data_IF_779798319741
#
_entry.id   IF_779798319741
#
_cell.length_a   1.000
_cell.length_b   1.000
_cell.length_c   1.000
_cell.angle_alpha   90.00
_cell.angle_beta   90.00
_cell.angle_gamma   90.00
#
_symmetry.space_group_name_H-M   'P 1'
#
loop_
_entity.id
_entity.type
_entity.pdbx_description
1 polymer ?
#
# COMPACT_ATOMS: atom_id res chain seq x y z
N UNK A 1 -35.02 29.29 -7.97
CA UNK A 1 -33.83 29.22 -8.01
C UNK A 1 -33.50 27.87 -7.66
N UNK A 2 -33.31 27.38 -9.20
CA UNK A 2 -32.78 25.89 -8.46
C UNK A 2 -31.12 25.96 -8.50
N UNK A 3 -31.12 25.25 -7.89
CA UNK A 3 -29.30 24.40 -7.37
C UNK A 3 -28.98 23.86 -8.53
N UNK A 4 -27.76 24.35 -9.08
CA UNK A 4 -27.41 23.63 -10.47
C UNK A 4 -25.78 22.39 -9.60
N UNK A 5 -26.81 21.21 -9.58
CA UNK A 5 -25.66 20.47 -9.67
C UNK A 5 -24.47 20.22 -10.49
N UNK A 6 -23.27 20.44 -9.83
CA UNK A 6 -22.06 19.87 -10.37
C UNK A 6 -21.72 18.95 -10.05
N UNK A 7 -22.14 17.83 -11.11
CA UNK A 7 -21.39 16.41 -11.37
C UNK A 7 -20.18 16.81 -12.00
N UNK A 8 -19.04 16.90 -11.15
CA UNK A 8 -17.81 16.95 -11.34
C UNK A 8 -17.37 15.27 -11.56
N UNK A 9 -17.11 14.90 -12.83
CA UNK A 9 -16.53 13.73 -13.25
C UNK A 9 -15.33 13.50 -12.70
N UNK A 10 -14.89 12.83 -11.82
CA UNK A 10 -13.30 12.65 -11.25
C UNK A 10 -12.83 11.81 -12.08
N UNK A 11 -13.68 11.44 -12.95
CA UNK A 11 -12.63 9.70 -13.60
C UNK A 11 -11.55 10.39 -14.92
N UNK A 12 -10.64 10.60 -15.14
CA UNK A 12 -9.97 10.50 -16.08
C UNK A 12 -8.45 9.36 -15.59
N UNK A 13 -8.57 8.17 -16.13
CA UNK A 13 -7.25 7.38 -16.37
C UNK A 13 -5.98 7.88 -17.04
N UNK A 14 -6.06 8.58 -18.17
CA UNK A 14 -5.62 9.48 -18.73
C UNK A 14 -4.46 10.18 -18.08
N UNK A 15 -4.93 10.79 -16.84
CA UNK A 15 -3.95 11.48 -15.98
C UNK A 15 -3.28 10.83 -14.97
N UNK A 16 -3.66 9.79 -14.39
CA UNK A 16 -2.63 8.59 -13.49
C UNK A 16 -1.65 7.88 -14.71
N UNK A 17 -2.16 8.13 -16.17
CA UNK A 17 -0.88 7.92 -16.65
C UNK A 17 0.03 8.61 -17.16
N UNK A 18 0.21 10.34 -16.82
CA UNK A 18 0.95 11.29 -17.22
C UNK A 18 2.25 11.43 -16.00
N UNK A 19 1.60 10.94 -14.53
CA UNK A 19 2.03 11.51 -13.94
C UNK A 19 3.02 10.47 -13.07
N UNK A 20 2.77 9.10 -13.22
CA UNK A 20 3.28 7.97 -12.97
C UNK A 20 4.38 8.42 -13.51
N UNK A 21 5.04 9.15 -15.26
CA UNK A 21 5.58 8.82 -15.64
C UNK A 21 6.84 10.35 -15.47
N UNK A 22 6.58 10.93 -14.34
CA UNK A 22 7.49 12.03 -13.98
C UNK A 22 7.88 11.59 -12.48
N UNK A 23 8.14 10.40 -12.24
CA UNK A 23 8.56 9.23 -11.16
C UNK A 23 10.06 9.11 -11.26
N UNK A 24 10.85 9.89 -12.43
CA UNK A 24 12.10 9.80 -12.89
C UNK A 24 13.05 10.19 -11.60
N UNK A 25 13.75 9.26 -11.04
CA UNK A 25 15.28 9.55 -10.50
C UNK A 25 15.26 9.84 -8.58
N UNK A 26 14.85 8.69 -7.90
CA UNK A 26 14.80 8.63 -6.62
C UNK A 26 15.13 7.10 -6.48
N UNK A 27 15.38 6.50 -5.90
CA UNK A 27 16.11 4.63 -5.58
C UNK A 27 14.49 3.84 -6.06
N UNK A 28 14.75 2.91 -7.28
CA UNK A 28 14.04 2.09 -7.63
C UNK A 28 13.94 0.91 -6.43
N UNK A 29 14.41 1.00 -5.01
CA UNK A 29 13.98 0.16 -4.20
C UNK A 29 13.01 0.97 -3.42
N UNK A 30 11.80 0.68 -3.00
CA UNK A 30 10.84 0.41 -2.18
C UNK A 30 10.46 -0.16 -0.51
N UNK A 31 10.48 -0.37 0.53
CA UNK A 31 10.26 -0.95 1.86
C UNK A 31 9.30 -0.56 2.01
N UNK A 32 8.51 -1.21 2.15
CA UNK A 32 7.29 -1.28 3.35
C UNK A 32 7.45 -1.86 4.55
N UNK A 33 7.58 -1.56 5.67
CA UNK A 33 7.14 -2.29 7.01
C UNK A 33 6.19 -2.25 7.20
N UNK A 34 5.24 -3.33 7.35
CA UNK A 34 3.66 -3.58 7.67
C UNK A 34 3.83 -4.07 9.40
N UNK A 35 3.25 -2.60 10.22
CA UNK A 35 3.84 -3.16 11.23
C UNK A 35 2.65 -3.75 11.92
N UNK A 36 1.18 -4.42 11.05
CA UNK A 36 0.51 -5.32 12.18
C UNK A 36 -0.25 -4.95 12.82
N UNK A 37 -0.53 -5.56 13.53
CA UNK A 37 -0.62 -5.82 15.24
C UNK A 37 0.34 -6.38 16.46
N UNK A 38 1.36 -6.00 16.19
CA UNK A 38 2.44 -6.72 17.06
C UNK A 38 2.51 -5.75 18.18
N UNK A 39 2.58 -6.51 18.72
CA UNK A 39 2.64 -5.56 20.46
C UNK A 39 4.39 -4.93 20.34
N UNK A 40 5.24 -4.83 19.77
CA UNK A 40 6.26 -4.32 19.33
C UNK A 40 6.25 -2.92 18.41
N UNK A 41 5.05 -2.94 17.91
CA UNK A 41 4.66 -2.42 16.53
C UNK A 41 3.23 -1.73 16.63
N UNK A 42 2.63 -1.08 18.29
CA UNK A 42 1.60 -0.47 18.47
C UNK A 42 1.69 0.85 19.43
N UNK A 43 1.21 1.77 19.30
CA UNK A 43 0.24 2.55 20.76
C UNK A 43 2.26 3.26 20.59
N UNK A 44 3.02 4.01 21.26
CA UNK A 44 4.16 4.31 22.02
C UNK A 44 4.99 3.26 21.80
N UNK A 45 5.45 1.85 20.76
CA UNK A 45 6.36 1.05 20.27
C UNK A 45 6.46 1.25 18.88
N UNK A 46 4.78 1.38 18.33
CA UNK A 46 4.83 2.26 16.62
C UNK A 46 5.30 3.26 16.75
N UNK A 47 5.30 4.23 17.33
CA UNK A 47 6.44 6.10 17.57
C UNK A 47 7.65 5.48 17.36
N UNK A 48 8.15 4.66 18.98
CA UNK A 48 9.31 4.46 18.45
C UNK A 48 9.72 3.62 17.37
N UNK A 49 9.19 2.50 16.82
CA UNK A 49 9.70 2.20 15.55
C UNK A 49 9.74 2.52 14.68
N UNK A 50 9.29 3.41 14.14
CA UNK A 50 8.98 5.19 13.47
C UNK A 50 10.18 5.97 13.50
N UNK A 51 10.60 6.43 14.54
CA UNK A 51 11.72 7.01 14.91
C UNK A 51 12.91 6.50 14.32
N UNK A 52 13.05 4.85 14.25
CA UNK A 52 14.41 4.36 14.08
C UNK A 52 13.81 4.36 12.76
N UNK A 53 12.64 3.88 12.09
CA UNK A 53 13.16 3.71 10.57
C UNK A 53 13.24 5.25 9.99
N UNK A 54 12.85 6.04 10.60
CA UNK A 54 12.98 7.56 9.81
C UNK A 54 14.37 7.92 9.95
N UNK A 55 15.33 6.90 10.97
CA UNK A 55 16.68 7.42 10.93
C UNK A 55 17.81 6.72 10.27
N UNK A 56 17.55 6.11 9.44
CA UNK A 56 17.98 4.83 9.03
C UNK A 56 18.23 6.06 7.56
N UNK A 57 19.97 5.79 7.28
CA UNK A 57 20.75 6.18 6.32
C UNK A 57 20.31 5.16 4.86
N UNK A 58 19.93 5.16 4.13
CA UNK A 58 19.03 4.46 2.93
C UNK A 58 19.14 5.17 1.60
N UNK A 59 19.40 4.75 0.79
CA UNK A 59 18.82 4.86 -1.07
C UNK A 59 17.54 4.96 -0.89
N UNK A 60 17.00 3.43 -0.39
CA UNK A 60 15.80 3.15 -0.60
C UNK A 60 14.63 4.02 0.24
N UNK A 61 13.56 4.03 -0.73
CA UNK A 61 12.02 4.69 0.06
C UNK A 61 11.66 3.60 0.94
N UNK A 62 11.52 4.13 2.12
CA UNK A 62 10.65 3.45 3.24
C UNK A 62 9.96 4.07 3.69
N UNK A 63 8.85 2.80 3.57
CA UNK A 63 7.20 3.62 4.70
C UNK A 63 7.12 2.62 5.36
N UNK A 64 6.53 3.27 6.71
CA UNK A 64 5.83 2.62 7.45
C UNK A 64 4.17 2.23 7.46
N UNK A 65 3.73 1.26 7.42
CA UNK A 65 2.36 1.15 7.15
C UNK A 65 1.57 0.88 8.29
N UNK A 66 0.58 1.28 9.19
CA UNK A 66 0.15 1.39 10.34
C UNK A 66 -1.12 1.22 10.56
N UNK A 67 -1.72 0.69 11.59
CA UNK A 67 -2.87 0.76 12.26
C UNK A 67 -3.67 2.41 12.37
N UNK A 68 -4.75 2.46 12.22
CA UNK A 68 -5.77 3.55 11.41
C UNK A 68 -5.58 4.46 13.02
N UNK A 69 -4.90 3.87 14.29
CA UNK A 69 -5.18 4.56 15.53
C UNK A 69 -3.75 4.65 16.01
N UNK A 70 -3.04 4.12 15.15
CA UNK A 70 -1.72 5.13 15.76
C UNK A 70 -1.33 5.88 14.60
N UNK A 71 -1.91 6.26 13.33
CA UNK A 71 -1.49 6.67 11.90
C UNK A 71 -0.95 8.53 12.64
N UNK A 72 -2.08 8.76 13.29
CA UNK A 72 -1.21 10.80 13.91
C UNK A 72 -0.40 10.57 14.59
N UNK A 73 -0.05 9.61 15.52
CA UNK A 73 0.98 9.80 16.25
C UNK A 73 2.19 9.21 15.71
N UNK A 74 2.42 8.20 14.46
CA UNK A 74 3.66 7.62 13.97
C UNK A 74 3.71 9.32 13.28
N UNK A 75 2.63 9.88 12.38
CA UNK A 75 3.35 10.84 11.67
C UNK A 75 3.86 12.10 12.55
N UNK A 76 3.51 12.53 13.45
CA UNK A 76 3.87 13.47 14.53
C UNK A 76 4.96 12.83 15.20
N UNK A 77 5.22 11.42 15.52
CA UNK A 77 6.69 11.01 16.30
C UNK A 77 8.00 10.71 14.67
N UNK A 78 7.67 11.04 13.12
CA UNK A 78 8.42 10.66 12.43
C UNK A 78 8.23 11.50 11.11
N UNK A 79 8.04 12.54 11.24
CA UNK A 79 7.47 13.39 10.27
C UNK A 79 8.14 13.43 8.94
N UNK A 80 9.60 13.15 8.84
CA UNK A 80 9.98 12.38 7.23
C UNK A 80 10.00 11.03 7.23
N UNK A 81 9.24 10.71 7.80
CA UNK A 81 8.91 8.76 7.02
C UNK A 81 7.28 9.19 6.58
N UNK A 82 7.57 8.29 5.18
CA UNK A 82 6.02 8.11 4.63
C UNK A 82 5.00 6.98 5.91
N UNK A 83 3.97 7.38 5.80
CA UNK A 83 3.13 6.70 6.71
C UNK A 83 2.04 6.12 5.68
N UNK A 84 1.68 5.23 5.58
CA UNK A 84 0.68 4.23 4.95
C UNK A 84 -0.64 3.61 6.01
N UNK A 85 -1.52 3.75 5.90
CA UNK A 85 -2.79 2.59 6.50
C UNK A 85 -2.92 1.06 5.94
N UNK A 86 -2.66 0.68 6.74
CA UNK A 86 -3.33 -1.22 6.72
C UNK A 86 -4.34 -1.32 6.06
N UNK A 87 -5.72 -0.30 5.76
CA UNK A 87 -6.73 -0.47 5.49
C UNK A 87 -7.32 0.60 5.14
N UNK A 88 -7.94 1.29 4.29
CA UNK A 88 -9.35 2.18 4.12
C UNK A 88 -10.33 1.51 3.37
N UNK A 89 -11.46 2.02 3.74
CA UNK A 89 -12.87 1.40 3.28
C UNK A 89 -13.32 2.26 2.38
N UNK A 90 -13.89 2.00 1.36
CA UNK A 90 -14.44 2.76 -0.35
C UNK A 90 -15.76 3.74 0.15
N UNK A 91 -15.99 4.96 1.57
CA UNK A 91 -16.77 5.50 2.08
C UNK A 91 -16.18 7.13 2.34
N UNK A 92 -17.53 7.85 1.42
CA UNK A 92 -17.56 9.10 1.90
C UNK A 92 -18.14 9.87 3.02
N UNK A 93 -18.10 11.05 3.11
CA UNK A 93 -18.70 11.40 4.35
C UNK A 93 -20.19 11.25 4.46
N UNK A 94 -20.51 11.20 5.91
CA UNK A 94 -22.76 10.84 6.22
C UNK A 94 -22.07 9.40 7.75
N UNK A 95 -23.62 8.53 7.18
CA UNK A 95 -23.83 7.68 8.06
C UNK A 95 -22.14 6.42 7.82
N UNK A 96 -21.14 6.46 8.43
CA UNK A 96 -20.03 5.22 8.14
C UNK A 96 -19.51 5.04 9.53
N UNK A 97 -20.05 4.24 10.39
CA UNK A 97 -19.54 4.47 12.10
C UNK A 97 -19.14 3.22 12.12
N UNK A 98 -17.47 3.66 12.79
CA UNK A 98 -16.84 2.28 12.34
C UNK A 98 -15.92 1.97 11.15
N UNK A 99 -15.99 2.44 10.22
CA UNK A 99 -15.20 2.88 8.63
C UNK A 99 -14.15 3.46 8.92
N UNK A 100 -13.44 3.10 8.15
CA UNK A 100 -12.09 3.94 8.19
C UNK A 100 -11.96 4.52 6.65
N UNK A 101 -12.15 6.35 6.89
CA UNK A 101 -12.66 6.73 5.74
C UNK A 101 -11.22 7.68 5.08
N UNK A 102 -11.07 7.44 4.03
CA UNK A 102 -10.03 7.91 2.95
C UNK A 102 -9.64 8.96 3.64
N UNK A 103 -10.33 10.26 3.56
CA UNK A 103 -10.58 11.62 3.45
C UNK A 103 -9.79 12.03 4.81
N UNK A 104 -10.48 11.17 5.83
CA UNK A 104 -9.37 11.47 7.31
C UNK A 104 -8.27 10.95 7.66
N UNK A 105 -7.85 9.57 6.79
CA UNK A 105 -6.34 9.29 6.59
C UNK A 105 -5.72 10.08 6.02
N UNK A 106 -5.90 10.77 5.00
CA UNK A 106 -5.28 11.79 4.32
C UNK A 106 -4.74 13.09 5.26
N UNK A 107 -6.16 13.46 6.18
CA UNK A 107 -5.78 15.02 6.75
C UNK A 107 -5.04 14.23 7.73
N UNK A 108 -4.94 12.89 8.14
CA UNK A 108 -4.04 12.72 8.96
C UNK A 108 -2.66 12.25 9.11
N UNK A 109 -2.39 12.74 7.62
CA UNK A 109 -0.60 12.68 7.30
C UNK A 109 -0.48 10.99 6.38
N UNK A 110 -1.80 10.47 6.12
CA UNK A 110 -1.20 9.11 5.48
C UNK A 110 -1.00 9.42 3.89
N UNK A 111 0.10 9.17 3.28
CA UNK A 111 -0.12 8.80 2.08
C UNK A 111 0.14 8.21 1.10
N UNK A 112 -0.74 7.42 1.51
CA UNK A 112 -1.00 6.05 0.90
C UNK A 112 -1.70 4.38 2.00
N UNK A 113 -2.18 3.51 1.18
CA UNK A 113 -2.27 2.26 1.75
C UNK A 113 -2.46 1.08 1.45
N UNK A 114 -2.03 -0.08 2.85
CA UNK A 114 -2.55 -1.07 1.62
C UNK A 114 -3.66 -1.83 1.94
N UNK A 115 -4.08 -2.57 0.94
CA UNK A 115 -5.61 -2.90 0.53
C UNK A 115 -5.40 -4.58 0.23
N UNK A 116 -6.43 -5.50 0.65
CA UNK A 116 -6.93 -6.84 0.56
C UNK A 116 -5.65 -7.41 0.59
N UNK A 117 -4.42 -7.29 2.40
CA UNK A 117 -4.14 -7.70 2.41
C UNK A 117 -4.41 -9.04 3.07
N UNK A 118 -3.96 -10.51 3.05
CA UNK A 118 -4.34 -11.55 3.19
C UNK A 118 -4.84 -11.81 4.17
N UNK A 119 -4.49 -11.07 5.68
CA UNK A 119 -5.16 -10.82 7.04
C UNK A 119 -6.18 -10.28 7.04
N UNK A 120 -6.85 -9.34 5.65
CA UNK A 120 -8.34 -8.44 5.73
C UNK A 120 -8.34 -8.29 4.14
N UNK A 121 -8.75 -9.70 3.64
CA UNK A 121 -9.64 -9.94 2.62
C UNK A 121 -10.78 -8.80 2.18
N UNK A 122 -10.88 -8.34 1.01
CA UNK A 122 -11.64 -7.32 0.44
C UNK A 122 -12.16 -7.97 -0.58
N UNK A 123 -13.39 -7.06 -1.24
CA UNK A 123 -13.63 -8.14 -3.11
C UNK A 123 -12.93 -6.96 -4.14
N UNK A 124 -13.02 -7.55 -4.97
CA UNK A 124 -12.51 -6.62 -6.05
C UNK A 124 -13.04 -5.36 -6.85
N UNK A 125 -14.28 -5.37 -6.24
CA UNK A 125 -14.94 -4.02 -5.74
C UNK A 125 -14.52 -3.03 -5.60
N UNK A 126 -14.59 -3.82 -3.72
CA UNK A 126 -14.01 -2.49 -2.58
C UNK A 126 -12.75 -1.89 -3.29
N UNK A 127 -11.72 -2.77 -3.83
CA UNK A 127 -10.26 -2.05 -4.17
C UNK A 127 -10.63 -1.29 -5.74
N UNK A 128 -11.43 -1.21 -6.47
CA UNK A 128 -11.86 -0.56 -7.32
C UNK A 128 -12.77 0.96 -7.05
N UNK A 129 -13.39 0.73 -6.10
CA UNK A 129 -14.40 1.86 -5.69
C UNK A 129 -13.36 2.73 -4.41
N UNK A 130 -12.14 2.10 -3.95
CA UNK A 130 -11.78 2.98 -3.06
C UNK A 130 -10.23 3.78 -4.23
N UNK A 131 -9.41 3.01 -5.08
CA UNK A 131 -9.23 3.79 -5.86
C UNK A 131 -9.45 5.26 -6.96
N UNK A 132 -11.26 5.07 -7.26
CA UNK A 132 -11.62 6.05 -7.27
C UNK A 132 -11.91 7.04 -6.64
N UNK A 133 -12.17 7.10 -5.12
CA UNK A 133 -12.30 8.14 -4.15
C UNK A 133 -10.59 8.94 -3.60
N UNK A 134 -9.84 7.60 -3.62
CA UNK A 134 -8.81 8.62 -3.31
C UNK A 134 -7.85 9.73 -4.54
N UNK A 135 -7.77 10.44 -3.73
CA UNK A 135 -6.93 11.65 -5.00
C UNK A 135 -5.43 11.22 -5.54
N UNK A 136 -5.23 11.87 -6.54
CA UNK A 136 -3.65 11.81 -6.89
C UNK A 136 -2.87 11.91 -6.75
N UNK A 137 -1.78 10.99 -6.00
CA UNK A 137 -0.48 10.77 -5.23
C UNK A 137 -0.61 10.34 -4.02
N UNK A 138 -2.12 9.62 -3.51
CA UNK A 138 -2.23 9.11 -2.37
C UNK A 138 -2.20 7.69 -3.35
N UNK A 139 -1.08 6.79 -2.62
CA UNK A 139 -1.04 5.26 -3.22
C UNK A 139 -1.55 4.14 -2.54
N UNK A 140 -1.64 3.51 -3.41
CA UNK A 140 -2.75 2.17 -2.91
C UNK A 140 -1.87 1.00 -3.31
N UNK A 141 -1.30 0.08 -2.49
CA UNK A 141 -0.95 -1.07 -2.86
C UNK A 141 -1.83 -2.53 -2.47
N UNK A 142 -2.13 -3.00 -3.58
CA UNK A 142 -3.07 -3.96 -3.29
C UNK A 142 -2.36 -5.60 -3.32
N UNK A 143 -3.13 -5.96 -2.09
CA UNK A 143 -2.02 -7.54 -1.55
C UNK A 143 -2.49 -8.47 -2.74
N UNK A 144 -2.14 -9.48 -3.19
CA UNK A 144 -2.42 -10.61 -4.09
C UNK A 144 -1.91 -12.05 -3.44
N UNK A 145 -2.47 -13.13 -3.01
CA UNK A 145 -2.55 -14.32 -2.63
C UNK A 145 -1.79 -15.02 -3.64
N UNK A 146 -2.04 -14.98 -5.32
CA UNK A 146 -1.54 -15.40 -6.29
C UNK A 146 -1.51 -14.99 -7.44
N UNK A 147 -0.95 -15.15 -8.27
CA UNK A 147 -0.98 -14.50 -9.55
C UNK A 147 -2.42 -14.24 -10.55
N UNK A 148 -3.02 -15.06 -10.37
CA UNK A 148 -4.64 -14.37 -10.84
C UNK A 148 -5.20 -13.61 -10.20
N UNK A 149 -4.95 -13.33 -9.01
CA UNK A 149 -5.38 -12.18 -8.12
C UNK A 149 -4.22 -10.79 -8.39
N UNK A 150 -3.65 -11.40 -8.84
CA UNK A 150 -2.50 -10.13 -8.88
C UNK A 150 -3.03 -9.28 -9.99
N UNK A 151 -2.86 -10.68 -11.23
CA UNK A 151 -3.88 -9.91 -12.49
C UNK A 151 -5.02 -9.04 -12.57
N UNK A 152 -5.87 -9.46 -11.68
CA UNK A 152 -7.15 -9.09 -11.48
C UNK A 152 -6.92 -7.28 -10.93
N UNK A 153 -6.33 -7.37 -9.92
CA UNK A 153 -6.05 -6.33 -9.52
C UNK A 153 -5.48 -4.98 -10.33
N UNK A 154 -3.65 -5.74 -10.71
CA UNK A 154 -3.31 -4.69 -11.76
C UNK A 154 -4.25 -4.44 -12.59
N UNK A 155 -5.35 -4.73 -13.21
CA UNK A 155 -6.30 -4.31 -14.20
C UNK A 155 -7.03 -3.35 -13.37
N UNK A 156 -7.21 -2.88 -12.33
CA UNK A 156 -7.62 -1.32 -11.88
C UNK A 156 -6.25 -0.76 -11.73
N UNK A 157 -5.58 -1.27 -12.02
CA UNK A 157 -4.14 0.27 -12.17
C UNK A 157 -4.08 0.59 -10.48
N UNK A 158 -3.54 0.23 -9.54
CA UNK A 158 -3.36 0.81 -8.30
C UNK A 158 -1.79 0.71 -8.74
N UNK A 159 -1.14 1.79 -7.75
CA UNK A 159 0.14 2.19 -7.93
C UNK A 159 1.18 0.84 -7.76
N UNK A 160 0.93 0.12 -6.29
CA UNK A 160 1.52 -1.20 -6.60
C UNK A 160 0.69 -2.59 -5.98
N UNK A 161 1.13 -3.86 -7.04
CA UNK A 161 0.59 -5.21 -6.33
C UNK A 161 1.72 -5.62 -5.78
N UNK A 162 0.80 -5.95 -4.20
CA UNK A 162 2.22 -6.92 -3.42
C UNK A 162 1.97 -8.56 -3.78
N UNK A 163 2.63 -9.33 -4.00
CA UNK A 163 2.17 -10.68 -3.83
C UNK A 163 3.14 -11.52 -2.21
N UNK A 164 1.72 -11.39 -1.73
CA UNK A 164 1.77 -12.54 -0.75
C UNK A 164 1.27 -13.90 -0.25
N UNK A 165 1.96 -15.09 -0.56
CA UNK A 165 1.19 -16.28 -0.61
C UNK A 165 1.27 -16.22 0.83
N UNK A 166 -0.49 -16.62 1.15
CA UNK A 166 -0.69 -16.76 2.54
C UNK A 166 0.20 -17.67 3.52
N UNK A 167 0.71 -18.84 3.10
CA UNK A 167 1.38 -20.15 3.42
C UNK A 167 2.56 -19.17 4.47
N UNK A 168 3.27 -17.98 3.59
CA UNK A 168 4.27 -17.64 4.35
C UNK A 168 4.67 -16.40 4.92
N UNK A 169 3.09 -15.99 5.38
CA UNK A 169 2.78 -14.57 6.02
C UNK A 169 3.33 -15.00 7.16
N UNK A 170 4.30 -14.30 8.18
CA UNK A 170 4.50 -14.43 9.34
C UNK A 170 5.54 -15.65 9.93
N UNK A 171 5.70 -16.10 8.67
CA UNK A 171 6.63 -17.61 8.60
C UNK A 171 8.28 -17.17 8.70
N UNK A 172 8.90 -18.16 9.08
CA UNK A 172 10.34 -18.01 9.05
C UNK A 172 11.03 -18.13 7.44
N UNK A 173 10.37 -18.29 6.45
CA UNK A 173 10.45 -19.04 5.24
C UNK A 173 10.41 -17.20 4.54
N UNK A 174 11.28 -16.79 3.96
CA UNK A 174 10.80 -15.38 2.84
C UNK A 174 10.29 -16.42 1.48
N UNK A 175 9.89 -15.10 0.88
CA UNK A 175 8.98 -15.65 -0.56
C UNK A 175 10.11 -16.05 -1.57
N UNK A 176 11.38 -15.34 -1.63
CA UNK A 176 12.23 -15.38 -2.21
C UNK A 176 13.05 -16.09 -2.39
N UNK A 177 13.29 -17.19 -1.25
CA UNK A 177 13.64 -18.00 -0.77
C UNK A 177 12.72 -19.70 -1.15
N UNK A 178 11.58 -19.50 -0.54
CA UNK A 178 10.72 -20.62 -0.62
C UNK A 178 10.18 -20.47 -2.09
N UNK A 179 9.79 -19.61 -3.19
CA UNK A 179 9.65 -19.96 -4.19
C UNK A 179 9.77 -18.87 -4.88
N UNK A 180 10.93 -18.48 -5.23
CA UNK A 180 11.29 -17.42 -6.53
C UNK A 180 10.63 -17.53 -7.80
N UNK A 181 10.09 -18.34 -7.92
CA UNK A 181 9.16 -18.31 -9.46
C UNK A 181 8.11 -17.96 -8.70
N UNK A 182 7.20 -17.61 -8.38
CA UNK A 182 6.21 -16.99 -7.90
C UNK A 182 6.21 -15.09 -7.94
N UNK A 183 7.17 -14.70 -7.22
CA UNK A 183 7.86 -13.26 -7.47
C UNK A 183 8.28 -12.90 -9.51
N UNK A 184 8.94 -13.46 -9.91
CA UNK A 184 9.18 -13.06 -11.46
C UNK A 184 7.65 -13.88 -12.19
N UNK A 185 7.44 -14.81 -11.94
CA UNK A 185 5.89 -14.96 -12.30
C UNK A 185 4.97 -14.05 -12.36
N UNK A 186 4.43 -13.43 -11.37
CA UNK A 186 3.52 -12.54 -10.84
C UNK A 186 4.13 -11.14 -11.41
N UNK A 187 5.43 -10.80 -11.51
CA UNK A 187 5.88 -9.74 -12.08
C UNK A 187 5.87 -9.74 -13.96
N UNK A 188 6.00 -11.05 -14.49
CA UNK A 188 5.57 -11.03 -15.72
C UNK A 188 4.20 -10.82 -16.11
N UNK A 189 3.20 -11.40 -15.06
CA UNK A 189 1.78 -11.72 -15.53
C UNK A 189 1.34 -10.04 -14.92
N UNK A 190 1.85 -9.24 -14.14
CA UNK A 190 1.48 -7.71 -13.64
C UNK A 190 1.82 -7.07 -14.79
N UNK A 191 2.80 -7.23 -15.60
CA UNK A 191 3.43 -6.34 -16.70
C UNK A 191 2.64 -6.63 -17.72
N UNK A 192 2.16 -8.10 -17.94
CA UNK A 192 1.15 -8.08 -18.86
C UNK A 192 -0.19 -7.31 -19.40
N UNK A 193 -0.55 -7.00 -18.19
CA UNK A 193 -1.90 -6.63 -17.87
C UNK A 193 -1.38 -4.75 -17.62
N UNK A 194 -0.58 -4.67 -16.93
CA UNK A 194 -0.07 -2.95 -16.95
C UNK A 194 1.41 -2.59 -16.60
N UNK A 195 2.03 -2.25 -17.27
CA UNK A 195 3.35 -1.32 -17.62
C UNK A 195 3.68 -0.90 -16.16
N UNK A 196 2.52 -0.37 -15.76
CA UNK A 196 2.24 1.14 -15.04
C UNK A 196 2.73 0.71 -13.30
N UNK A 197 2.08 -0.33 -13.18
CA UNK A 197 1.74 -1.30 -11.77
C UNK A 197 2.90 -1.09 -11.35
N UNK A 198 3.62 -0.67 -10.53
CA UNK A 198 4.49 -1.05 -9.61
C UNK A 198 4.54 -2.85 -8.66
N UNK A 199 5.38 -3.92 -8.57
CA UNK A 199 5.41 -5.12 -8.20
C UNK A 199 6.51 -5.00 -6.91
N UNK A 200 5.83 -5.26 -5.73
CA UNK A 200 6.45 -5.34 -4.28
C UNK A 200 6.11 -6.97 -4.11
N UNK A 201 7.09 -7.65 -3.31
CA UNK A 201 7.21 -8.94 -2.80
C UNK A 201 7.07 -8.57 -1.44
N UNK A 202 6.59 -9.80 -1.16
CA UNK A 202 5.83 -9.38 0.52
C UNK A 202 6.09 -11.04 1.01
N UNK A 203 5.91 -11.05 2.60
CA UNK A 203 5.69 -12.74 3.32
C UNK A 203 7.45 -13.39 3.87
N UNK A 204 7.64 -13.12 4.90
CA UNK A 204 8.76 -13.83 5.66
C UNK A 204 10.34 -12.91 5.30
N UNK A 205 10.17 -11.84 4.70
CA UNK A 205 11.19 -10.78 4.66
C UNK A 205 12.05 -10.59 5.74
N UNK A 206 12.59 -11.29 6.59
CA UNK A 206 13.06 -10.69 7.87
C UNK A 206 14.54 -10.09 8.22
N UNK A 207 15.56 -10.09 6.82
CA UNK A 207 16.59 -9.77 6.95
C UNK A 207 17.25 -9.18 6.28
N UNK A 208 18.40 -7.91 6.32
CA UNK A 208 19.06 -7.61 4.94
C UNK A 208 19.07 -8.61 3.73
N UNK A 209 19.63 -9.55 4.14
CA UNK A 209 19.84 -10.55 3.00
C UNK A 209 18.68 -11.10 2.17
N UNK A 210 17.34 -11.35 2.80
CA UNK A 210 16.06 -11.62 2.23
C UNK A 210 15.70 -10.16 1.35
N UNK A 211 16.37 -9.05 2.01
CA UNK A 211 15.45 -8.03 1.33
C UNK A 211 16.11 -7.39 0.15
N UNK A 212 17.57 -7.64 -0.09
CA UNK A 212 18.59 -7.36 -1.36
C UNK A 212 18.13 -8.67 -2.37
N UNK A 213 17.33 -10.01 -1.88
CA UNK A 213 16.75 -10.83 -3.10
C UNK A 213 15.80 -10.45 -3.47
N UNK A 214 14.87 -9.69 -2.34
CA UNK A 214 13.31 -9.63 -3.23
C UNK A 214 13.93 -8.28 -4.13
#
# INVERSE_FOLDING_TARGET
>A
MSPRTSTRSWFNPRQRQRDALARDTVSDSLVVVNFKTYQTAHGAAAEDLARIMSGIETDARMIAAVSALDLSAVVSAAPDLEVWCQHLDPVGFGSNTGWLHPATAIERGASGTLINHAEHKVSIEHVAMLLDQVPEGFEVCACAADIDEAKALAALVPDYVAVEPPELIGGDISVTSADPGIVSGTAAAVREVSEQVGILCGAGVKTGADAATA
#
